data_IF_443415067417
#
_entry.id   IF_443415067417
#
_cell.length_a   1.000
_cell.length_b   1.000
_cell.length_c   1.000
_cell.angle_alpha   90.00
_cell.angle_beta   90.00
_cell.angle_gamma   90.00
#
_symmetry.space_group_name_H-M   'P 1'
#
loop_
_entity.id
_entity.type
_entity.pdbx_description
1 polymer ?
#
# COMPACT_ATOMS: atom_id res chain seq x y z
N UNK A 1 -2.17 7.83 -4.28
CA UNK A 1 -3.30 6.89 -5.12
C UNK A 1 -3.52 8.41 -5.71
N UNK A 2 -3.33 7.82 -7.14
CA UNK A 2 -4.16 8.95 -8.07
C UNK A 2 -5.82 8.71 -7.67
N UNK A 3 -6.89 9.43 -8.38
CA UNK A 3 -8.31 9.58 -7.99
C UNK A 3 -8.66 8.53 -8.46
N UNK A 4 -8.30 7.81 -9.66
CA UNK A 4 -8.49 6.78 -11.02
C UNK A 4 -8.34 5.60 -10.10
N UNK A 5 -7.49 5.18 -9.38
CA UNK A 5 -6.71 4.68 -8.72
C UNK A 5 -7.73 4.00 -7.35
N UNK A 6 -8.00 5.40 -6.59
CA UNK A 6 -8.66 4.78 -5.58
C UNK A 6 -10.58 4.31 -5.84
N UNK A 7 -11.09 4.97 -7.10
CA UNK A 7 -12.78 3.81 -7.65
C UNK A 7 -11.83 2.92 -8.67
N UNK A 8 -10.53 2.14 -8.69
CA UNK A 8 -10.49 0.78 -9.13
C UNK A 8 -10.26 -0.14 -8.46
N UNK A 9 -9.74 0.62 -7.06
CA UNK A 9 -9.59 -0.27 -6.21
C UNK A 9 -11.05 -0.14 -5.09
N UNK A 10 -11.76 0.56 -4.79
CA UNK A 10 -12.69 0.79 -4.77
C UNK A 10 -12.57 1.38 -2.84
N UNK A 11 -12.15 2.29 -2.75
CA UNK A 11 -11.04 2.57 -1.54
C UNK A 11 -11.55 4.07 -1.74
N UNK A 12 -11.80 4.95 -0.62
CA UNK A 12 -11.74 6.25 -0.63
C UNK A 12 -10.39 7.12 0.34
N UNK A 13 -10.35 8.54 0.10
CA UNK A 13 -9.11 9.27 0.87
C UNK A 13 -9.40 9.03 2.15
N UNK A 14 -8.69 8.65 3.04
CA UNK A 14 -8.26 8.46 4.66
C UNK A 14 -9.19 7.43 5.15
N UNK A 15 -9.42 6.61 4.14
CA UNK A 15 -9.85 5.17 4.16
C UNK A 15 -8.21 4.17 4.78
N UNK A 16 -8.85 3.25 6.00
CA UNK A 16 -7.48 2.39 6.51
C UNK A 16 -7.49 1.34 5.81
N UNK A 17 -6.81 0.36 5.47
CA UNK A 17 -7.05 -0.81 4.18
C UNK A 17 -5.98 -1.45 5.18
N UNK A 18 -5.53 -2.59 4.53
CA UNK A 18 -4.73 -3.97 5.11
C UNK A 18 -4.29 -4.12 3.66
N UNK A 19 -2.89 -4.19 3.59
CA UNK A 19 -1.83 -4.42 2.76
C UNK A 19 -0.67 -5.74 3.17
N UNK A 20 -1.21 -6.67 1.95
CA UNK A 20 -0.47 -7.85 2.27
C UNK A 20 1.11 -7.79 0.96
N UNK A 21 2.03 -8.41 2.09
CA UNK A 21 2.98 -8.44 1.07
C UNK A 21 3.23 -9.85 1.47
N UNK A 22 3.78 -10.54 0.21
CA UNK A 22 4.06 -11.93 -0.20
C UNK A 22 5.92 -12.73 -0.11
N UNK A 23 6.20 -13.68 0.18
CA UNK A 23 7.79 -13.99 0.37
C UNK A 23 7.95 -14.07 1.59
N UNK A 24 9.47 -14.87 1.81
CA UNK A 24 9.77 -15.61 2.47
C UNK A 24 9.36 -14.35 4.13
N UNK A 25 9.70 -13.41 4.37
CA UNK A 25 9.48 -12.32 5.22
C UNK A 25 7.94 -11.48 5.27
N UNK A 26 6.98 -12.49 4.09
CA UNK A 26 5.38 -11.71 3.71
C UNK A 26 4.89 -11.58 5.16
N UNK A 27 4.12 -10.69 5.11
CA UNK A 27 3.68 -10.04 6.62
C UNK A 27 2.49 -9.19 5.94
N UNK A 28 1.23 -8.90 6.87
CA UNK A 28 0.35 -7.64 6.49
C UNK A 28 0.50 -6.77 7.36
N UNK A 29 0.43 -5.51 6.61
CA UNK A 29 0.60 -4.50 7.24
C UNK A 29 -1.44 -3.85 7.71
N UNK A 30 -1.81 -3.71 9.03
CA UNK A 30 -3.06 -3.10 9.26
C UNK A 30 -2.62 -1.81 9.23
N UNK A 31 -4.12 -1.12 8.96
CA UNK A 31 -4.61 -0.34 9.41
C UNK A 31 -3.72 1.16 8.70
N UNK A 32 -3.83 0.79 6.81
CA UNK A 32 -2.92 1.59 6.57
C UNK A 32 -3.64 2.91 5.84
N UNK A 33 -3.14 3.80 6.12
CA UNK A 33 -3.53 4.89 5.50
C UNK A 33 -3.81 4.87 4.12
N UNK A 34 -5.15 5.62 3.56
CA UNK A 34 -5.02 5.69 1.78
C UNK A 34 -5.20 6.98 2.04
N UNK A 35 -4.21 7.30 0.92
CA UNK A 35 -4.44 8.70 0.59
C UNK A 35 -4.43 9.23 -0.86
N UNK A 36 -5.39 9.76 -1.36
CA UNK A 36 -6.26 9.98 -2.82
C UNK A 36 -5.97 11.62 -3.11
N UNK A 37 -4.87 11.51 -4.37
CA UNK A 37 -4.83 13.17 -4.83
C UNK A 37 -4.29 13.21 -6.25
N UNK A 38 -5.21 14.00 -7.03
CA UNK A 38 -4.94 13.96 -8.50
C UNK A 38 -3.61 14.06 -8.96
N UNK A 39 -2.70 14.52 -8.42
CA UNK A 39 -1.24 14.21 -8.87
C UNK A 39 -0.26 13.65 -8.10
N UNK A 40 -1.72 11.99 -7.15
CA UNK A 40 -0.51 11.18 -6.43
C UNK A 40 -0.19 10.54 -7.49
N UNK A 41 0.89 9.36 -7.31
CA UNK A 41 1.12 8.11 -8.42
C UNK A 41 0.71 7.00 -7.48
N UNK A 42 0.19 6.32 -8.00
CA UNK A 42 0.14 4.30 -6.77
C UNK A 42 1.42 4.15 -6.47
N UNK A 43 1.39 4.14 -5.09
CA UNK A 43 2.77 3.66 -4.46
C UNK A 43 1.96 3.78 -3.19
N UNK A 44 2.67 2.51 -2.11
CA UNK A 44 2.83 2.37 -0.36
C UNK A 44 4.60 3.13 -0.10
N UNK A 45 4.00 3.83 0.96
CA UNK A 45 5.68 4.04 0.99
C UNK A 45 5.38 4.04 2.77
N UNK A 46 6.88 3.03 2.76
CA UNK A 46 7.39 2.53 4.16
C UNK A 46 8.73 2.68 4.34
N UNK A 47 8.95 3.15 5.36
CA UNK A 47 10.36 3.48 5.65
C UNK A 47 11.40 2.24 5.66
N UNK A 48 12.64 2.79 5.72
CA UNK A 48 14.00 1.26 5.51
C UNK A 48 13.66 -0.13 6.08
N UNK A 49 13.42 0.14 7.80
CA UNK A 49 13.16 -0.90 8.94
C UNK A 49 11.94 -1.68 8.36
N UNK A 50 10.44 -1.06 8.54
CA UNK A 50 9.89 -1.79 7.97
C UNK A 50 9.72 -2.32 6.55
N UNK A 51 10.27 -1.93 5.69
CA UNK A 51 10.73 -2.47 4.38
C UNK A 51 11.61 -3.87 4.50
N UNK A 52 12.71 -3.41 5.29
CA UNK A 52 13.46 -4.75 5.49
C UNK A 52 12.95 -5.83 6.38
N UNK A 53 12.19 -5.51 6.90
CA UNK A 53 11.23 -6.24 8.40
C UNK A 53 10.19 -7.03 6.82
N UNK A 54 9.45 -6.70 5.95
CA UNK A 54 8.92 -7.34 5.24
C UNK A 54 9.29 -7.76 4.05
N UNK A 55 10.54 -7.96 3.88
CA UNK A 55 11.43 -8.37 2.62
C UNK A 55 11.57 -7.74 1.70
N UNK A 56 10.40 -6.45 1.76
CA UNK A 56 10.44 -5.27 0.42
C UNK A 56 11.81 -4.55 -0.09
N UNK A 57 11.50 -4.43 -1.16
CA UNK A 57 12.90 -3.51 -2.45
C UNK A 57 11.75 -2.35 -3.12
N UNK A 58 12.08 -2.00 -3.23
CA UNK A 58 11.86 -0.57 -4.48
C UNK A 58 10.87 -0.77 -5.42
N UNK A 59 9.65 -0.94 -6.03
CA UNK A 59 9.16 -1.43 -7.52
C UNK A 59 8.31 -3.13 -7.11
N UNK A 60 8.72 -3.48 -5.31
CA UNK A 60 8.15 -5.03 -5.44
C UNK A 60 6.65 -4.09 -5.27
N UNK A 61 5.33 -5.19 -5.66
CA UNK A 61 4.30 -5.12 -5.64
C UNK A 61 3.94 -6.22 -4.84
N UNK A 62 2.74 -5.06 -3.93
CA UNK A 62 1.63 -5.59 -3.21
C UNK A 62 0.30 -5.69 -3.22
N UNK A 63 0.00 -6.51 -2.59
CA UNK A 63 -1.68 -6.79 -2.84
C UNK A 63 -2.23 -5.78 -1.53
N UNK A 64 -3.29 -4.93 -1.85
CA UNK A 64 -4.15 -4.11 -1.33
C UNK A 64 -5.40 -5.24 -0.36
N UNK A 65 -5.58 -5.26 0.71
CA UNK A 65 -6.96 -6.10 0.91
C UNK A 65 -7.97 -4.85 1.98
N UNK A 66 -9.38 -5.32 1.49
CA UNK A 66 -10.64 -4.64 1.98
C UNK A 66 -11.24 -5.16 3.07
#
# INVERSE_FOLDING_TARGET
>A
MHTSDAEKFGVADKEEVSVRVEGKRGLIFENVLVRVHKDYALEMHVDIEEGNAAGLKNGTMVELLK
#
